data_IF_763492874263
#
_entry.id   IF_763492874263
#
_cell.length_a   1.000
_cell.length_b   1.000
_cell.length_c   1.000
_cell.angle_alpha   90.00
_cell.angle_beta   90.00
_cell.angle_gamma   90.00
#
_symmetry.space_group_name_H-M   'P 1'
#
loop_
_entity.id
_entity.type
_entity.pdbx_description
1 polymer ?
#
# COMPACT_ATOMS: atom_id res chain seq x y z
N UNK A 1 6.96 11.57 -12.91
CA UNK A 1 7.19 10.91 -12.21
C UNK A 1 6.52 10.17 -11.28
N UNK A 2 5.38 10.86 -11.20
CA UNK A 2 4.40 9.71 -10.31
C UNK A 2 4.42 8.09 -10.69
N UNK A 3 4.42 7.77 -12.00
CA UNK A 3 3.98 7.01 -12.74
C UNK A 3 5.63 5.66 -12.34
N UNK A 4 6.44 6.60 -12.14
CA UNK A 4 7.58 5.68 -12.06
C UNK A 4 7.43 5.54 -10.38
N UNK A 5 7.34 6.43 -9.66
CA UNK A 5 7.20 5.93 -7.71
C UNK A 5 5.73 4.80 -7.45
N UNK A 6 4.44 4.87 -8.28
CA UNK A 6 3.63 4.13 -8.41
C UNK A 6 3.97 2.77 -9.29
N UNK A 7 4.78 2.17 -10.23
CA UNK A 7 5.30 1.33 -10.76
C UNK A 7 5.89 0.97 -9.54
N UNK A 8 6.97 1.16 -9.03
CA UNK A 8 7.93 0.79 -8.11
C UNK A 8 7.29 0.14 -6.37
N UNK A 9 5.95 1.19 -6.02
CA UNK A 9 5.06 0.97 -5.25
C UNK A 9 4.38 -0.46 -5.38
N UNK A 10 4.11 -0.60 -6.75
CA UNK A 10 3.34 -1.74 -6.85
C UNK A 10 4.11 -3.07 -6.79
N UNK A 11 5.35 -3.05 -7.24
CA UNK A 11 6.27 -3.92 -7.60
C UNK A 11 6.46 -4.33 -6.48
N UNK A 12 6.87 -3.69 -5.31
CA UNK A 12 7.10 -3.85 -3.81
C UNK A 12 6.05 -4.34 -3.18
N UNK A 13 4.70 -4.21 -3.47
CA UNK A 13 3.98 -5.16 -2.60
C UNK A 13 3.88 -6.17 -3.28
N UNK A 14 3.72 -6.43 -5.02
CA UNK A 14 3.39 -7.85 -5.56
C UNK A 14 4.95 -8.94 -4.67
N UNK A 15 5.88 -8.17 -4.72
CA UNK A 15 7.59 -8.76 -4.34
C UNK A 15 6.56 -9.49 -2.93
N UNK A 16 6.24 -8.46 -1.91
CA UNK A 16 6.05 -9.13 -0.75
C UNK A 16 4.89 -9.73 -0.11
N UNK A 17 4.26 -9.93 -1.17
CA UNK A 17 2.69 -10.56 -1.55
C UNK A 17 3.28 -11.67 -1.43
N UNK A 18 4.02 -11.85 -2.73
CA UNK A 18 4.73 -13.15 -3.20
C UNK A 18 5.46 -14.01 -2.07
N UNK A 19 6.10 -13.46 -0.95
CA UNK A 19 7.31 -13.95 0.06
C UNK A 19 6.12 -14.43 0.92
N UNK A 20 4.56 -14.48 1.07
CA UNK A 20 3.55 -14.78 1.58
C UNK A 20 2.07 -15.73 1.24
N UNK A 21 2.80 -15.80 -0.38
CA UNK A 21 1.36 -16.29 -0.84
C UNK A 21 0.36 -15.83 -1.08
N UNK A 22 0.02 -14.65 -1.06
CA UNK A 22 -1.20 -13.67 -0.42
C UNK A 22 -1.12 -13.04 -1.70
N UNK A 23 -2.50 -12.61 -2.37
CA UNK A 23 -3.58 -12.26 -2.97
C UNK A 23 -3.97 -10.80 -2.49
N UNK A 24 -4.41 -11.14 -0.53
CA UNK A 24 -5.34 -10.19 -0.06
C UNK A 24 -4.42 -8.94 0.59
N UNK A 25 -4.43 -7.81 -0.49
CA UNK A 25 -4.02 -6.36 0.38
C UNK A 25 -4.51 -5.27 0.56
N UNK A 26 -4.56 -4.89 1.79
CA UNK A 26 -5.12 -3.49 2.20
C UNK A 26 -4.18 -2.20 1.97
N UNK A 27 -5.07 -1.38 1.60
CA UNK A 27 -3.99 -0.13 1.16
C UNK A 27 -4.65 1.19 2.54
N UNK A 28 -4.03 1.21 3.22
CA UNK A 28 -4.12 2.07 4.38
C UNK A 28 -2.77 3.20 4.27
N UNK A 29 -4.07 4.57 4.73
CA UNK A 29 -3.77 5.86 4.05
C UNK A 29 -3.07 6.10 5.76
N UNK A 30 -1.33 5.98 5.42
CA UNK A 30 -0.44 6.12 6.92
C UNK A 30 0.14 7.56 6.70
N UNK A 31 -0.24 8.87 6.75
CA UNK A 31 0.72 10.34 7.07
C UNK A 31 1.87 10.64 7.79
N UNK A 32 2.08 9.41 8.49
CA UNK A 32 3.27 10.63 9.93
C UNK A 32 4.04 9.15 9.35
N UNK A 33 4.21 8.64 8.26
CA UNK A 33 5.58 7.79 7.81
C UNK A 33 6.70 8.67 7.16
N UNK A 34 6.68 10.17 6.91
CA UNK A 34 7.51 10.48 6.24
C UNK A 34 7.47 12.33 6.55
N UNK A 35 8.36 13.07 6.83
CA UNK A 35 8.59 14.65 7.49
C UNK A 35 7.52 15.09 6.13
N UNK A 36 7.53 15.07 4.98
CA UNK A 36 6.68 15.67 3.75
C UNK A 36 5.47 15.36 3.55
N UNK A 37 4.54 15.80 2.98
CA UNK A 37 3.12 15.32 2.40
C UNK A 37 2.77 15.76 1.18
N UNK A 38 2.49 14.94 0.57
CA UNK A 38 1.60 15.31 -0.72
C UNK A 38 0.09 15.46 -0.56
N UNK A 39 -0.58 17.21 -1.46
CA UNK A 39 -1.78 17.26 -1.73
C UNK A 39 -2.66 16.02 -1.23
N UNK A 40 -3.84 16.25 -0.59
CA UNK A 40 -4.89 14.67 -0.15
C UNK A 40 -5.21 14.00 -1.45
N UNK A 41 -6.06 15.23 -2.70
CA UNK A 41 -6.27 14.31 -3.73
C UNK A 41 -5.52 13.92 -3.91
N UNK A 42 -4.08 14.09 -4.46
CA UNK A 42 -2.84 13.70 -5.26
C UNK A 42 -2.36 12.19 -4.94
N UNK A 43 -2.90 12.06 -3.27
CA UNK A 43 -2.20 11.07 -2.26
C UNK A 43 -3.30 10.40 -2.88
N UNK A 44 -4.86 10.32 -2.36
CA UNK A 44 -6.08 9.48 -2.77
C UNK A 44 -5.93 8.79 -4.36
N UNK A 45 -5.74 9.99 -5.21
CA UNK A 45 -6.12 9.46 -6.51
C UNK A 45 -4.62 8.47 -6.62
N UNK A 46 -3.37 8.43 -6.13
CA UNK A 46 -2.54 7.69 -6.06
C UNK A 46 -3.13 6.39 -6.01
N UNK A 47 -3.26 6.10 -4.56
CA UNK A 47 -3.63 5.04 -4.13
C UNK A 47 -4.92 3.96 -5.06
N UNK A 48 -6.15 5.04 -5.51
CA UNK A 48 -6.72 4.53 -5.94
C UNK A 48 -6.31 3.53 -7.59
N UNK A 49 -5.36 4.30 -8.05
CA UNK A 49 -4.60 3.76 -9.59
C UNK A 49 -3.70 2.94 -8.90
N UNK A 50 -3.48 2.21 -7.47
CA UNK A 50 -2.65 1.48 -7.28
C UNK A 50 -3.91 0.45 -7.10
N UNK A 51 -4.68 0.89 -6.37
CA UNK A 51 -5.44 -0.78 -6.30
C UNK A 51 -6.01 -1.51 -7.63
N UNK A 52 -6.45 -0.31 -8.46
CA UNK A 52 -7.03 -0.29 -10.17
C UNK A 52 -6.43 -1.23 -10.59
N UNK A 53 -4.68 -1.55 -10.62
CA UNK A 53 -3.40 -1.79 -11.30
C UNK A 53 -3.34 -3.39 -10.64
N UNK A 54 -3.19 -3.22 -9.22
CA UNK A 54 -3.03 -4.44 -8.48
C UNK A 54 -4.61 -5.21 -8.91
N UNK A 55 -5.46 -5.11 -8.76
CA UNK A 55 -6.70 -5.70 -8.86
C UNK A 55 -6.77 -6.19 -10.44
N UNK A 56 -6.00 -5.53 -11.24
CA UNK A 56 -6.32 -6.14 -12.63
C UNK A 56 -5.29 -7.51 -12.37
N UNK A 57 -4.42 -7.42 -11.90
CA UNK A 57 -3.24 -8.54 -11.63
C UNK A 57 -3.58 -9.68 -10.54
N UNK A 58 -5.23 -9.93 -10.47
CA UNK A 58 -5.56 -10.68 -9.55
C UNK A 58 -5.29 -10.41 -8.14
N UNK A 59 -5.44 -9.58 -7.35
CA UNK A 59 -5.34 -9.07 -5.81
C UNK A 59 -6.49 -8.52 -5.53
N UNK A 60 -6.80 -9.32 -4.75
CA UNK A 60 -8.13 -8.54 -4.27
C UNK A 60 -7.62 -7.27 -2.70
N UNK A 61 -7.58 -5.85 -3.50
CA UNK A 61 -7.65 -4.91 -2.45
C UNK A 61 -8.31 -4.16 -2.14
N UNK A 62 -8.17 -3.71 -0.95
CA UNK A 62 -9.35 -2.84 0.26
C UNK A 62 -8.53 -1.99 0.76
N UNK A 63 -9.61 -0.67 0.39
CA UNK A 63 -9.20 0.83 0.46
C UNK A 63 -9.40 1.10 2.15
N UNK A 64 -8.29 1.14 3.33
CA UNK A 64 -9.40 2.09 4.70
C UNK A 64 -9.99 3.50 3.83
N UNK A 65 -10.80 3.92 4.48
CA UNK A 65 -11.25 5.84 4.12
C UNK A 65 -10.18 6.38 4.62
N UNK A 66 -9.61 7.25 3.29
CA UNK A 66 -8.75 8.14 3.44
C UNK A 66 -9.18 9.67 4.20
N UNK A 67 -8.46 10.09 4.92
CA UNK A 67 -8.46 10.92 5.61
C UNK A 67 -9.22 11.13 7.16
N UNK A 68 -9.08 9.53 7.50
CA UNK A 68 -10.09 9.16 8.85
C UNK A 68 -9.40 8.59 9.67
N UNK A 69 -9.40 8.66 11.02
CA UNK A 69 -8.78 7.76 12.52
C UNK A 69 -9.21 6.57 11.85
N UNK A 70 -8.98 5.34 11.69
CA UNK A 70 -9.33 3.99 11.49
C UNK A 70 -8.62 3.03 13.08
N UNK A 71 -9.02 2.43 13.49
CA UNK A 71 -9.18 1.76 14.36
C UNK A 71 -8.62 0.09 13.46
N UNK A 72 -8.05 -0.32 14.13
CA UNK A 72 -7.67 -1.93 13.70
C UNK A 72 -6.41 -2.69 14.53
N UNK A 73 -6.72 -4.25 13.87
CA UNK A 73 -6.01 -4.86 14.89
C UNK A 73 -5.35 -5.69 13.65
N UNK A 74 -4.00 -6.37 14.17
CA UNK A 74 -3.16 -6.72 13.30
C UNK A 74 -2.63 -7.95 13.88
N UNK A 75 -2.49 -9.11 13.27
CA UNK A 75 -1.11 -10.02 13.02
C UNK A 75 -0.65 -10.22 12.57
N UNK A 76 0.90 -10.23 13.38
CA UNK A 76 2.08 -10.43 11.99
C UNK A 76 2.54 -11.68 11.75
N UNK A 77 2.90 -11.87 10.76
CA UNK A 77 3.64 -12.93 10.41
C UNK A 77 5.18 -13.30 10.94
N UNK A 78 5.51 -13.30 12.13
CA UNK A 78 6.99 -13.22 12.83
C UNK A 78 7.97 -12.38 12.42
N UNK A 79 9.19 -12.99 12.12
CA UNK A 79 10.23 -12.22 13.04
C UNK A 79 11.12 -11.37 11.87
N UNK A 80 11.00 -11.83 10.30
CA UNK A 80 12.11 -11.30 9.38
C UNK A 80 10.97 -10.10 8.63
N UNK A 81 10.74 -11.22 7.19
CA UNK A 81 9.89 -10.00 6.14
C UNK A 81 8.13 -9.63 6.74
N UNK A 82 7.66 -10.04 7.56
CA UNK A 82 6.42 -9.53 7.95
C UNK A 82 6.05 -8.03 8.52
N UNK A 83 7.63 -6.99 8.46
CA UNK A 83 7.27 -6.04 8.43
C UNK A 83 8.56 -5.17 7.63
N UNK A 84 8.08 -4.54 6.60
CA UNK A 84 9.21 -4.60 5.44
C UNK A 84 8.40 -2.41 5.54
N UNK A 85 9.90 -1.67 5.61
CA UNK A 85 10.06 -0.21 5.16
C UNK A 85 10.49 -0.15 3.85
N UNK A 86 9.78 1.08 3.00
CA UNK A 86 10.32 1.20 1.78
C UNK A 86 10.46 2.76 1.45
N UNK A 87 11.16 3.48 1.10
CA UNK A 87 11.24 4.49 0.81
C UNK A 87 11.48 4.84 -1.01
N UNK A 88 10.57 5.50 -1.66
CA UNK A 88 10.64 5.11 -3.24
C UNK A 88 10.61 5.97 -4.15
#
# INVERSE_FOLDING_TARGET
>A
RSAKVLTKFIKNIKWLSGKFDSKSVVLHSFNHLSGSKAPADFAEGLIQEARDRLERSGYSVTVTPFGYLNEWKLHVAGESLAKVFKEI
#
